data_IF_015908793698
#
_entry.id   IF_015908793698
#
_cell.length_a   1.000
_cell.length_b   1.000
_cell.length_c   1.000
_cell.angle_alpha   90.00
_cell.angle_beta   90.00
_cell.angle_gamma   90.00
#
_symmetry.space_group_name_H-M   'P 1'
#
loop_
_entity.id
_entity.type
_entity.pdbx_description
1 polymer ?
#
# COMPACT_ATOMS: atom_id res chain seq x y z
N UNK A 1 -12.70 -2.56 -24.22
CA UNK A 1 -11.22 -2.91 -23.23
C UNK A 1 -11.83 -3.93 -22.49
N UNK A 2 -12.45 -3.93 -21.50
CA UNK A 2 -12.44 -5.22 -21.11
C UNK A 2 -13.71 -6.34 -21.38
N UNK A 3 -14.53 -5.70 -21.83
CA UNK A 3 -15.28 -6.47 -23.15
C UNK A 3 -15.18 -6.32 -24.39
N UNK A 4 -14.21 -5.78 -24.96
CA UNK A 4 -13.73 -6.26 -26.16
C UNK A 4 -11.71 -6.29 -26.33
N UNK A 5 -11.55 -7.66 -26.98
CA UNK A 5 -10.06 -8.46 -26.68
C UNK A 5 -9.32 -7.16 -27.83
N UNK A 6 -10.08 -6.28 -28.90
CA UNK A 6 -9.47 -5.67 -30.31
C UNK A 6 -8.84 -4.34 -29.95
N UNK A 7 -9.00 -4.22 -28.42
CA UNK A 7 -8.24 -2.82 -28.18
C UNK A 7 -6.82 -2.96 -27.53
N UNK A 8 -5.64 -2.44 -28.20
CA UNK A 8 -4.36 -2.31 -28.58
C UNK A 8 -3.46 -1.76 -26.84
N UNK A 9 -4.87 -1.26 -25.53
CA UNK A 9 -4.30 -0.79 -24.50
C UNK A 9 -4.57 -1.84 -23.54
N UNK A 10 -3.92 -2.24 -22.23
CA UNK A 10 -3.87 -2.86 -21.20
C UNK A 10 -5.17 -2.29 -20.01
N UNK A 11 -6.13 -2.81 -20.17
CA UNK A 11 -7.16 -2.12 -19.40
C UNK A 11 -6.49 -1.35 -17.62
N UNK A 12 -5.46 -1.81 -17.45
CA UNK A 12 -4.82 -1.39 -16.49
C UNK A 12 -3.93 -0.04 -16.55
N UNK A 13 -3.45 -0.16 -17.48
CA UNK A 13 -2.83 1.15 -18.04
C UNK A 13 -4.12 2.63 -18.23
N UNK A 14 -4.89 2.11 -19.06
CA UNK A 14 -6.04 2.96 -18.98
C UNK A 14 -6.22 3.84 -17.61
N UNK A 15 -7.20 2.55 -16.23
CA UNK A 15 -7.60 2.46 -14.90
C UNK A 15 -6.04 3.87 -14.32
N UNK A 16 -4.81 3.35 -14.50
CA UNK A 16 -3.71 3.96 -13.68
C UNK A 16 -3.65 5.42 -14.24
N UNK A 17 -3.75 5.87 -15.60
CA UNK A 17 -4.11 7.15 -15.88
C UNK A 17 -4.93 7.87 -15.80
N UNK A 18 -6.12 7.33 -15.91
CA UNK A 18 -7.35 7.75 -15.15
C UNK A 18 -7.13 8.15 -13.67
N UNK A 19 -6.62 7.33 -12.58
CA UNK A 19 -6.38 7.60 -11.42
C UNK A 19 -5.42 8.80 -11.39
N UNK A 20 -4.39 8.88 -12.31
CA UNK A 20 -3.59 10.34 -12.08
C UNK A 20 -4.48 11.09 -12.39
N UNK A 21 -5.10 11.48 -13.44
CA UNK A 21 -5.76 11.92 -14.25
C UNK A 21 -6.73 13.00 -12.56
N UNK A 22 -7.89 12.35 -12.25
CA UNK A 22 -8.46 12.53 -11.11
C UNK A 22 -7.60 12.96 -9.89
N UNK A 23 -6.35 12.35 -9.84
CA UNK A 23 -5.42 12.97 -8.30
C UNK A 23 -5.25 14.41 -8.67
N UNK A 24 -4.70 14.86 -10.38
CA UNK A 24 -4.45 15.67 -10.64
C UNK A 24 -5.63 16.70 -10.65
N UNK A 25 -6.53 16.54 -10.85
CA UNK A 25 -7.84 17.53 -10.91
C UNK A 25 -8.26 17.49 -9.18
N UNK A 26 -7.92 16.79 -8.67
CA UNK A 26 -7.95 16.99 -6.83
C UNK A 26 -7.31 17.98 -5.94
N UNK A 27 -6.28 18.08 -6.83
CA UNK A 27 -5.55 18.82 -6.84
C UNK A 27 -4.97 20.88 -6.85
N UNK A 28 -5.88 20.49 -7.94
CA UNK A 28 -6.22 21.79 -8.36
C UNK A 28 -6.85 22.95 -7.48
N UNK A 29 -7.39 22.22 -6.78
CA UNK A 29 -8.75 22.90 -5.93
C UNK A 29 -8.57 21.93 -4.50
N UNK A 30 -8.41 22.83 -3.34
CA UNK A 30 -7.83 22.47 -1.79
C UNK A 30 -9.44 21.88 -1.50
N UNK A 31 -10.15 20.64 -1.99
CA UNK A 31 -11.30 19.95 -1.95
C UNK A 31 -11.62 19.64 -0.36
N UNK A 32 -10.64 19.92 0.64
CA UNK A 32 -10.50 19.30 1.83
C UNK A 32 -10.25 20.22 2.42
N UNK A 33 -10.34 21.51 2.18
CA UNK A 33 -10.77 22.60 3.45
C UNK A 33 -12.01 22.96 4.00
N UNK A 34 -11.59 23.43 5.58
CA UNK A 34 -12.90 23.90 6.02
C UNK A 34 -13.30 25.23 5.12
N UNK A 35 -12.94 26.07 4.01
CA UNK A 35 -13.24 26.67 3.25
C UNK A 35 -13.65 26.40 1.99
N UNK A 36 -14.28 24.79 1.64
CA UNK A 36 -14.52 24.18 0.65
C UNK A 36 -15.89 24.22 0.56
N UNK A 37 -16.59 25.03 -0.74
CA UNK A 37 -18.10 25.28 -1.08
C UNK A 37 -18.69 23.45 -0.41
N UNK A 38 -20.15 23.70 -0.43
CA UNK A 38 -20.57 22.35 -0.39
C UNK A 38 -20.84 21.70 -1.61
N UNK A 39 -20.80 22.45 -3.30
CA UNK A 39 -20.64 21.64 -4.18
C UNK A 39 -19.50 20.80 -4.63
N UNK A 40 -18.21 21.51 -4.24
CA UNK A 40 -16.86 21.31 -4.25
C UNK A 40 -16.67 19.77 -3.11
N UNK A 41 -17.22 19.91 -2.04
CA UNK A 41 -16.95 18.50 -1.19
C UNK A 41 -18.16 17.56 -2.28
N UNK A 42 -19.18 18.09 -2.94
CA UNK A 42 -19.69 17.24 -3.36
C UNK A 42 -19.12 16.37 -4.80
N UNK A 43 -18.31 17.52 -5.75
CA UNK A 43 -17.08 16.65 -6.47
C UNK A 43 -16.10 15.88 -5.97
N UNK A 44 -15.95 16.52 -4.61
CA UNK A 44 -14.68 15.65 -3.98
C UNK A 44 -15.55 13.95 -3.55
N UNK A 45 -16.63 14.10 -3.14
CA UNK A 45 -16.90 12.91 -2.75
C UNK A 45 -17.15 11.64 -4.04
N UNK A 46 -17.82 12.51 -5.59
CA UNK A 46 -17.86 11.54 -6.82
C UNK A 46 -16.09 11.27 -6.91
N UNK A 47 -15.42 12.43 -6.97
CA UNK A 47 -13.90 11.97 -7.27
C UNK A 47 -12.94 10.28 -6.54
N UNK A 48 -13.60 10.59 -5.10
CA UNK A 48 -13.20 9.43 -4.29
C UNK A 48 -13.72 8.46 -4.59
N UNK A 49 -15.28 8.44 -4.91
CA UNK A 49 -16.21 7.07 -5.28
C UNK A 49 -14.90 6.42 -6.93
N UNK A 50 -14.57 7.07 -7.51
CA UNK A 50 -14.35 7.16 -8.94
C UNK A 50 -12.98 5.91 -8.67
N UNK A 51 -12.12 6.92 -7.61
CA UNK A 51 -10.36 6.86 -7.49
C UNK A 51 -10.86 5.45 -6.84
N UNK A 52 -11.67 4.98 -5.57
CA UNK A 52 -12.07 3.81 -4.71
C UNK A 52 -12.01 2.47 -5.64
N UNK A 53 -12.82 2.48 -6.56
CA UNK A 53 -13.50 1.53 -7.65
C UNK A 53 -12.55 1.69 -8.63
N UNK A 54 -11.49 2.49 -9.09
CA UNK A 54 -10.81 2.55 -9.71
C UNK A 54 -8.77 1.30 -9.32
N UNK A 55 -8.89 1.58 -8.04
CA UNK A 55 -7.54 0.82 -7.34
C UNK A 55 -8.31 -0.59 -7.46
N UNK A 56 -9.86 -0.26 -6.77
CA UNK A 56 -10.10 -2.17 -6.23
C UNK A 56 -9.83 -2.88 -7.65
N UNK A 57 -10.28 -2.18 -8.68
CA UNK A 57 -10.20 -3.50 -10.18
C UNK A 57 -8.59 -3.36 -10.53
N UNK A 58 -7.69 -1.96 -10.56
CA UNK A 58 -6.43 -2.28 -10.76
C UNK A 58 -6.09 -3.60 -9.79
N UNK A 59 -6.41 -3.97 -8.73
CA UNK A 59 -5.95 -4.83 -8.07
C UNK A 59 -6.11 -6.13 -8.39
N UNK A 60 -7.68 -5.80 -9.08
CA UNK A 60 -8.31 -7.74 -9.31
C UNK A 60 -7.46 -8.19 -10.72
N UNK A 61 -7.59 -6.86 -11.55
CA UNK A 61 -6.87 -7.41 -12.76
C UNK A 61 -5.01 -7.62 -12.61
N UNK A 62 -4.81 -7.83 -11.02
CA UNK A 62 -3.28 -8.08 -11.15
C UNK A 62 -3.17 -9.21 -10.05
N UNK A 63 -4.11 -9.59 -8.64
CA UNK A 63 -4.60 -10.37 -8.13
C UNK A 63 -4.05 -11.62 -8.21
N UNK A 64 -4.05 -12.38 -8.96
CA UNK A 64 -3.46 -13.63 -9.25
C UNK A 64 -1.83 -13.42 -9.59
N UNK A 65 -0.94 -12.04 -9.47
CA UNK A 65 0.35 -11.77 -9.91
C UNK A 65 0.58 -12.04 -7.97
N UNK A 66 -0.25 -10.86 -7.50
CA UNK A 66 0.17 -10.55 -6.21
C UNK A 66 0.09 -12.40 -5.54
N UNK A 67 -0.49 -12.92 -5.71
CA UNK A 67 -0.60 -14.17 -5.14
C UNK A 67 0.43 -15.01 -5.12
N UNK A 68 0.70 -15.33 -6.37
CA UNK A 68 2.28 -15.85 -6.73
C UNK A 68 3.22 -15.29 -6.49
N UNK A 69 3.57 -13.92 -6.30
CA UNK A 69 4.23 -13.49 -5.12
C UNK A 69 4.20 -13.07 -3.89
N UNK A 70 3.38 -13.19 -3.39
CA UNK A 70 3.05 -13.95 -1.84
C UNK A 70 3.67 -14.70 -1.45
N UNK A 71 3.34 -15.79 -2.20
CA UNK A 71 3.59 -17.17 -1.99
C UNK A 71 5.44 -17.75 -2.24
N UNK A 72 5.75 -17.17 -3.11
CA UNK A 72 6.94 -16.86 -3.18
C UNK A 72 8.05 -16.25 -2.30
N UNK A 73 7.84 -15.09 -2.04
CA UNK A 73 8.88 -13.92 -1.04
C UNK A 73 8.13 -14.67 0.13
N UNK A 74 7.69 -15.28 0.68
CA UNK A 74 7.25 -16.33 2.42
C UNK A 74 8.21 -17.63 2.13
N UNK A 75 8.31 -18.45 0.75
CA UNK A 75 8.92 -19.29 0.78
C UNK A 75 10.42 -19.10 1.01
N UNK A 76 10.92 -17.90 0.06
CA UNK A 76 12.02 -17.57 0.42
C UNK A 76 12.48 -16.65 1.57
N UNK A 77 11.79 -15.79 2.26
CA UNK A 77 12.26 -15.28 3.27
C UNK A 77 12.37 -16.81 4.73
N UNK A 78 10.95 -17.70 4.20
CA UNK A 78 11.39 -18.75 5.47
C UNK A 78 12.64 -19.19 5.34
N UNK A 79 13.30 -19.83 3.66
CA UNK A 79 14.26 -20.44 3.66
C UNK A 79 15.90 -19.61 4.17
N UNK A 80 15.55 -18.19 3.98
CA UNK A 80 16.92 -17.70 4.12
C UNK A 80 17.25 -17.45 5.57
N UNK A 81 15.90 -16.98 6.61
CA UNK A 81 16.47 -17.26 7.90
C UNK A 81 16.71 -18.86 8.46
N UNK A 82 16.48 -19.71 8.48
CA UNK A 82 17.07 -20.96 8.55
C UNK A 82 18.96 -20.65 7.99
N UNK A 83 19.18 -20.18 6.35
CA UNK A 83 20.02 -20.51 6.24
C UNK A 83 20.83 -19.39 7.19
N UNK A 84 20.46 -18.36 7.56
CA UNK A 84 20.99 -17.33 8.46
C UNK A 84 21.10 -17.29 10.08
N UNK A 85 20.88 -18.35 10.23
CA UNK A 85 21.51 -19.18 11.60
C UNK A 85 22.95 -18.75 12.10
N UNK A 86 23.68 -17.44 12.34
CA UNK A 86 24.50 -17.47 12.90
C UNK A 86 25.29 -18.50 13.34
N UNK A 87 26.82 -18.45 12.23
CA UNK A 87 27.95 -19.82 12.75
C UNK A 87 27.70 -20.26 14.22
N UNK A 88 27.20 -21.62 14.49
CA UNK A 88 27.14 -22.51 15.61
C UNK A 88 28.15 -21.26 16.81
N UNK A 89 27.87 -20.50 17.21
CA UNK A 89 29.04 -20.10 18.49
C UNK A 89 29.26 -21.17 19.54
N UNK A 90 30.68 -21.34 19.06
CA UNK A 90 31.34 -22.76 19.96
C UNK A 90 31.08 -22.86 21.47
N UNK A 91 30.47 -22.21 21.82
CA UNK A 91 29.97 -21.80 23.29
C UNK A 91 29.03 -22.16 23.84
N UNK A 92 28.09 -23.54 23.14
CA UNK A 92 26.88 -23.66 24.01
C UNK A 92 27.51 -25.39 24.42
N UNK A 93 28.08 -25.44 25.44
CA UNK A 93 28.36 -26.27 26.36
C UNK A 93 27.11 -26.82 27.31
N UNK A 94 26.11 -27.74 26.80
CA UNK A 94 25.54 -27.67 27.90
C UNK A 94 25.70 -29.51 28.30
N UNK A 95 26.38 -29.74 29.45
CA UNK A 95 26.81 -31.08 29.78
C UNK A 95 27.07 -30.95 31.36
N UNK A 96 26.17 -31.48 32.21
CA UNK A 96 25.57 -32.12 33.36
C UNK A 96 26.89 -32.04 33.82
N UNK A 97 26.91 -31.30 35.59
CA UNK A 97 27.31 -31.39 36.96
C UNK A 97 28.46 -32.81 37.16
N UNK A 98 29.35 -32.09 37.79
CA UNK A 98 29.74 -32.09 39.30
C UNK A 98 30.99 -31.27 39.43
N UNK A 99 31.12 -30.59 40.80
CA UNK A 99 32.31 -30.33 41.42
C UNK A 99 33.00 -28.82 41.44
N UNK A 100 32.15 -27.73 42.51
CA UNK A 100 32.68 -26.78 43.61
C UNK A 100 34.12 -26.97 43.49
N UNK A 101 34.78 -25.72 43.63
CA UNK A 101 34.75 -24.46 44.08
C UNK A 101 35.81 -23.39 43.11
N UNK A 102 35.13 -22.02 42.98
CA UNK A 102 35.95 -21.14 42.41
C UNK A 102 37.35 -21.09 43.55
N UNK A 103 38.26 -20.25 42.89
CA UNK A 103 38.43 -19.12 43.63
C UNK A 103 38.86 -17.54 42.61
N UNK A 104 38.16 -16.67 43.41
CA UNK A 104 38.51 -15.47 43.62
C UNK A 104 39.75 -14.57 43.01
N UNK A 105 39.32 -13.59 41.94
CA UNK A 105 39.70 -12.43 42.25
C UNK A 105 41.62 -12.00 41.45
N UNK A 106 41.45 -10.96 40.87
CA UNK A 106 42.09 -9.83 40.51
C UNK A 106 42.65 -9.01 39.82
N UNK A 107 42.04 -7.85 39.72
CA UNK A 107 43.14 -6.92 38.42
C UNK A 107 44.28 -6.57 39.16
N UNK A 108 44.98 -6.45 38.43
CA UNK A 108 45.54 -5.07 38.71
C UNK A 108 46.33 -4.70 37.29
N UNK A 109 46.23 -3.49 36.77
CA UNK A 109 47.14 -3.21 35.65
C UNK A 109 48.48 -3.02 35.67
N UNK A 110 49.71 -2.61 34.94
CA UNK A 110 49.67 -1.45 33.79
C UNK A 110 50.53 -1.92 32.71
N UNK A 111 50.57 -0.59 31.98
CA UNK A 111 51.06 -0.33 31.15
C UNK A 111 52.13 -1.01 29.81
N UNK A 112 52.15 -0.56 28.97
CA UNK A 112 52.90 -0.47 27.47
C UNK A 112 53.36 -1.60 26.55
N UNK A 113 52.93 -1.66 25.35
CA UNK A 113 53.70 -1.28 24.10
C UNK A 113 53.21 -2.39 22.87
N UNK A 114 53.38 -1.46 22.12
CA UNK A 114 54.03 -1.65 20.52
C UNK A 114 53.12 -3.02 19.71
N UNK A 115 52.50 -2.86 18.38
CA UNK A 115 52.17 -3.92 18.04
C UNK A 115 50.55 -3.43 17.29
N UNK A 116 50.60 -2.97 15.62
CA UNK A 116 50.11 -2.36 14.84
C UNK A 116 49.12 -3.76 14.43
N UNK A 117 48.07 -3.31 14.06
CA UNK A 117 47.07 -4.02 13.94
C UNK A 117 45.40 -3.17 13.32
N UNK A 118 45.08 -2.66 12.05
CA UNK A 118 43.63 -2.05 12.14
C UNK A 118 43.21 -3.38 11.65
N UNK A 119 42.06 -3.46 13.13
CA UNK A 119 41.27 -4.62 12.75
C UNK A 119 39.89 -3.33 13.06
N UNK A 120 39.68 -2.52 12.47
CA UNK A 120 38.10 -1.77 12.83
C UNK A 120 36.95 -3.12 12.19
N UNK A 121 36.65 -3.77 13.62
CA UNK A 121 35.18 -4.38 13.40
C UNK A 121 34.45 -3.63 12.82
N UNK A 122 34.03 -4.42 11.76
CA UNK A 122 32.58 -3.65 11.12
C UNK A 122 31.97 -4.26 12.05
N UNK A 123 31.09 -2.89 12.53
CA UNK A 123 30.08 -2.94 13.29
C UNK A 123 28.98 -3.36 13.01
N UNK A 124 28.70 -4.46 13.45
CA UNK A 124 27.30 -5.50 12.60
C UNK A 124 26.23 -4.15 12.26
N UNK A 125 26.51 -4.00 11.09
CA UNK A 125 25.19 -3.39 10.20
C UNK A 125 24.26 -4.08 9.45
N UNK A 126 23.15 -4.21 10.81
CA UNK A 126 22.16 -5.53 10.08
C UNK A 126 21.50 -5.06 8.98
N UNK A 127 22.46 -5.29 7.81
CA UNK A 127 21.99 -5.64 6.46
C UNK A 127 21.83 -7.06 5.62
N UNK A 128 20.76 -6.97 5.00
CA UNK A 128 20.60 -8.43 4.69
C UNK A 128 20.60 -7.96 3.69
N UNK A 129 21.25 -9.40 2.59
CA UNK A 129 21.58 -8.97 1.02
C UNK A 129 20.25 -9.96 0.78
N UNK A 130 19.59 -9.23 -0.34
CA UNK A 130 18.21 -10.02 -0.94
C UNK A 130 18.46 -9.95 -2.61
N UNK A 131 18.73 -11.23 -2.83
CA UNK A 131 18.84 -11.07 -4.79
C UNK A 131 17.24 -10.33 -5.48
N UNK A 132 18.39 -9.53 -6.13
CA UNK A 132 17.25 -8.44 -7.35
C UNK A 132 16.16 -9.02 -7.62
N UNK A 133 15.68 -10.47 -8.09
CA UNK A 133 14.41 -10.85 -8.21
C UNK A 133 13.47 -10.94 -7.02
N UNK A 134 13.99 -11.22 -6.01
CA UNK A 134 12.96 -11.32 -4.82
C UNK A 134 12.81 -9.66 -4.97
N UNK A 135 13.32 -8.65 -4.25
CA UNK A 135 13.34 -7.34 -4.35
C UNK A 135 12.13 -7.43 -5.43
N UNK A 136 12.40 -6.86 -6.74
CA UNK A 136 11.59 -6.84 -7.67
C UNK A 136 9.95 -7.37 -7.32
N UNK A 137 10.09 -8.64 -6.90
CA UNK A 137 8.53 -9.29 -6.56
C UNK A 137 7.70 -8.61 -5.26
N UNK A 138 9.08 -8.11 -4.66
CA UNK A 138 8.40 -7.66 -3.00
C UNK A 138 7.76 -6.89 -3.61
N UNK A 139 8.53 -5.65 -4.39
CA UNK A 139 7.88 -3.87 -4.67
C UNK A 139 6.93 -4.57 -5.30
N UNK A 140 6.63 -5.52 -6.35
CA UNK A 140 5.47 -5.51 -6.93
C UNK A 140 4.28 -6.18 -6.32
N UNK A 141 4.42 -6.69 -5.23
CA UNK A 141 4.06 -7.79 -4.62
C UNK A 141 3.25 -6.03 -3.90
N UNK A 142 3.86 -5.38 -2.82
CA UNK A 142 3.43 -4.03 -2.41
C UNK A 142 2.82 -3.12 -3.37
N UNK A 143 3.07 -3.13 -4.40
CA UNK A 143 2.50 -2.15 -5.04
C UNK A 143 1.01 -2.91 -5.56
N UNK A 144 0.92 -3.95 -6.22
CA UNK A 144 -0.52 -4.33 -6.37
C UNK A 144 -1.10 -4.43 -5.15
N UNK A 145 -1.05 -5.05 -3.78
CA UNK A 145 -1.73 -4.89 -2.60
C UNK A 145 -2.00 -3.34 -2.15
N UNK A 146 -1.02 -2.74 -2.59
CA UNK A 146 -1.45 -1.18 -2.11
C UNK A 146 -2.64 -0.70 -2.83
N UNK A 147 -2.97 -1.12 -3.80
CA UNK A 147 -4.27 -0.75 -4.71
C UNK A 147 -5.59 -0.84 -3.61
N UNK A 148 -5.28 -2.10 -2.49
CA UNK A 148 -6.62 -2.09 -2.11
C UNK A 148 -6.59 -1.37 -0.95
N UNK A 149 -5.39 -1.19 0.47
CA UNK A 149 -5.63 0.27 0.79
C UNK A 149 -5.72 1.16 -0.03
N UNK A 150 -5.69 2.15 -1.05
CA UNK A 150 -5.87 3.18 -1.22
C UNK A 150 -7.28 2.98 -1.91
N UNK A 151 -8.11 1.81 -2.41
CA UNK A 151 -9.28 1.89 -2.08
C UNK A 151 -10.32 1.73 -1.24
N UNK A 152 -9.98 1.18 -0.15
CA UNK A 152 -10.74 1.78 1.03
C UNK A 152 -10.60 3.30 2.06
N UNK A 153 -9.63 3.66 1.94
CA UNK A 153 -8.82 5.20 1.98
C UNK A 153 -10.21 5.72 1.28
N UNK A 154 -9.95 5.80 0.12
CA UNK A 154 -10.81 6.80 -0.62
C UNK A 154 -12.25 6.61 -0.38
N UNK A 155 -13.18 5.15 -0.35
CA UNK A 155 -14.01 5.09 -0.08
C UNK A 155 -14.60 5.71 1.52
N UNK A 156 -14.05 5.15 2.64
CA UNK A 156 -14.22 5.98 3.81
C UNK A 156 -14.09 7.36 3.55
N UNK A 157 -12.91 8.12 2.95
CA UNK A 157 -13.12 9.17 2.72
C UNK A 157 -14.07 10.35 1.62
N UNK A 158 -14.71 9.23 0.97
CA UNK A 158 -15.99 9.77 0.42
C UNK A 158 -17.28 9.84 1.53
N UNK A 159 -17.44 8.91 2.42
CA UNK A 159 -18.20 8.42 3.19
C UNK A 159 -17.94 10.14 4.32
N UNK A 160 -17.38 9.62 4.62
CA UNK A 160 -17.14 11.00 5.64
C UNK A 160 -17.21 12.65 5.62
N UNK A 161 -17.10 12.64 3.55
CA UNK A 161 -17.03 14.20 3.09
C UNK A 161 -18.83 13.76 2.43
N UNK A 162 -19.68 12.83 2.11
CA UNK A 162 -20.87 13.05 2.35
C UNK A 162 -21.63 13.35 3.43
N UNK A 163 -21.37 13.36 4.62
CA UNK A 163 -21.94 14.06 5.90
C UNK A 163 -22.59 15.21 5.91
N UNK A 164 -22.10 15.78 5.13
CA UNK A 164 -22.57 17.30 4.72
C UNK A 164 -23.53 17.49 3.55
N UNK A 165 -23.79 16.46 2.75
CA UNK A 165 -24.68 16.67 1.77
C UNK A 165 -25.50 14.88 1.56
N UNK A 166 -26.01 14.62 2.30
CA UNK A 166 -26.67 13.23 2.63
C UNK A 166 -28.03 13.25 1.82
N UNK A 167 -28.50 14.08 1.67
CA UNK A 167 -29.84 14.26 0.76
C UNK A 167 -29.58 14.22 -0.85
N UNK A 168 -28.56 14.97 -1.26
CA UNK A 168 -28.22 14.88 -2.49
C UNK A 168 -27.58 13.20 -3.29
N UNK A 169 -27.25 12.69 -1.71
CA UNK A 169 -26.56 11.33 -2.27
C UNK A 169 -27.15 10.88 -2.14
N UNK A 170 -28.42 10.75 -1.33
CA UNK A 170 -29.57 9.59 -1.23
C UNK A 170 -30.35 9.60 -2.63
N UNK A 171 -30.51 10.84 -3.18
CA UNK A 171 -31.79 11.28 -4.09
C UNK A 171 -30.87 10.17 -5.42
N UNK A 172 -29.38 10.68 -5.09
CA UNK A 172 -28.59 10.51 -6.37
C UNK A 172 -28.52 8.61 -6.27
N UNK A 173 -28.28 7.91 -4.93
CA UNK A 173 -28.65 6.38 -4.99
C UNK A 173 -30.19 6.01 -5.19
N UNK A 174 -31.39 6.97 -4.98
CA UNK A 174 -31.79 6.34 -5.64
C UNK A 174 -32.53 6.45 -7.15
N UNK A 175 -32.01 7.35 -7.97
CA UNK A 175 -31.78 7.32 -9.32
C UNK A 175 -31.04 6.55 -10.17
N UNK A 176 -29.94 6.12 -9.54
CA UNK A 176 -29.07 5.35 -10.43
C UNK A 176 -28.52 4.08 -8.96
N UNK A 177 -28.91 3.58 -8.61
CA UNK A 177 -28.88 2.81 -7.92
C UNK A 177 -27.38 2.82 -6.61
N UNK A 178 -27.64 2.57 -5.65
CA UNK A 178 -26.11 2.87 -4.77
C UNK A 178 -24.95 2.02 -5.01
N UNK A 179 -23.92 3.01 -5.23
CA UNK A 179 -22.51 2.24 -5.18
C UNK A 179 -22.76 1.12 -4.20
N UNK A 180 -21.73 0.49 -4.14
CA UNK A 180 -20.87 -0.38 -3.51
C UNK A 180 -19.74 -0.61 -3.67
N UNK A 181 -18.65 -0.78 -2.61
CA UNK A 181 -17.35 -1.63 -3.33
C UNK A 181 -17.38 -2.42 -4.18
N UNK A 182 -18.13 -3.52 -4.19
CA UNK A 182 -17.83 -3.99 -5.48
C UNK A 182 -18.51 -3.92 -6.90
N UNK A 183 -19.36 -2.75 -6.74
CA UNK A 183 -19.98 -2.04 -8.11
C UNK A 183 -18.97 -2.10 -9.63
N UNK A 184 -19.77 -2.38 -10.51
CA UNK A 184 -19.10 -2.11 -11.96
C UNK A 184 -18.83 -0.77 -12.13
N UNK A 185 -17.67 -1.03 -13.25
CA UNK A 185 -17.45 0.24 -13.57
C UNK A 185 -18.61 0.98 -14.51
N UNK A 186 -19.65 0.02 -15.30
CA UNK A 186 -20.50 0.82 -15.55
C UNK A 186 -21.43 1.33 -14.94
N UNK A 187 -21.99 0.95 -13.60
CA UNK A 187 -23.20 1.15 -13.03
C UNK A 187 -22.03 2.72 -11.83
N UNK A 188 -20.76 2.79 -11.66
CA UNK A 188 -20.08 4.02 -11.82
C UNK A 188 -20.41 5.24 -12.75
N UNK A 189 -19.89 4.84 -13.75
CA UNK A 189 -19.79 6.10 -14.68
C UNK A 189 -20.91 5.97 -14.66
N UNK A 190 -22.16 5.82 -14.54
CA UNK A 190 -23.35 6.41 -14.69
C UNK A 190 -23.81 6.93 -13.72
N UNK A 191 -23.57 6.31 -12.51
CA UNK A 191 -23.60 7.42 -11.33
C UNK A 191 -22.61 8.69 -11.31
N UNK A 192 -21.70 8.33 -11.64
CA UNK A 192 -20.65 9.48 -11.66
C UNK A 192 -21.11 10.67 -12.28
N UNK A 193 -22.02 10.19 -13.70
CA UNK A 193 -22.23 10.70 -15.18
C UNK A 193 -23.44 12.02 -14.44
N UNK A 194 -24.17 11.27 -13.38
CA UNK A 194 -25.34 11.49 -13.29
C UNK A 194 -25.31 12.86 -11.97
N UNK A 195 -24.50 12.27 -11.08
CA UNK A 195 -23.96 13.40 -10.10
C UNK A 195 -23.30 14.81 -10.62
N UNK A 196 -22.55 14.26 -11.82
CA UNK A 196 -22.13 16.34 -12.28
C UNK A 196 -23.18 16.83 -13.25
N UNK A 197 -23.67 16.00 -13.54
CA UNK A 197 -25.14 16.38 -14.26
C UNK A 197 -25.78 17.34 -13.34
N UNK A 198 -26.20 17.11 -12.42
CA UNK A 198 -26.95 17.89 -11.32
C UNK A 198 -25.86 18.82 -10.82
N UNK A 199 -24.89 18.83 -10.14
CA UNK A 199 -23.88 19.77 -9.98
C UNK A 199 -23.41 20.95 -11.16
N UNK A 200 -23.45 20.37 -12.27
CA UNK A 200 -23.66 21.59 -13.05
C UNK A 200 -24.80 22.26 -13.48
N UNK A 201 -26.33 21.91 -13.01
CA UNK A 201 -27.54 22.78 -13.43
C UNK A 201 -27.19 23.71 -11.58
N UNK A 202 -26.70 22.94 -10.86
CA UNK A 202 -26.95 23.67 -9.43
C UNK A 202 -25.44 24.79 -9.35
N UNK A 203 -25.06 24.94 -10.14
CA UNK A 203 -23.73 25.62 -10.54
C UNK A 203 -24.11 26.68 -11.84
N UNK A 204 -25.33 26.24 -12.61
CA UNK A 204 -25.98 26.74 -13.43
C UNK A 204 -24.53 27.36 -14.81
N UNK A 205 -24.31 26.24 -14.74
CA UNK A 205 -23.33 25.74 -16.01
C UNK A 205 -23.91 24.67 -17.13
N UNK A 206 -25.01 25.38 -17.10
CA UNK A 206 -26.06 24.17 -18.58
C UNK A 206 -27.01 25.28 -19.17
#
# INVERSE_FOLDING_TARGET
>A
MERDPLEAKSPYTMYSETVELIRYAMRLKNFASHSATVAEKKLAVLCNRCLSLLYLRMFHLKKDHAVKYSRSLMEYFKNSAKTSHQAPSPWRTNGKVNGTPSPLSLSPSPASSVGGGSGGAPGSSGSVAIPQRIHHMAASHVNITNNILRSYEHWETADRLASDSQEFFQELDSAMEPLSQQSSMTELVRYIRQGLHWLRSEAHLL
#
